data_IF_693893884311
#
_entry.id   IF_693893884311
#
_cell.length_a   1.000
_cell.length_b   1.000
_cell.length_c   1.000
_cell.angle_alpha   90.00
_cell.angle_beta   90.00
_cell.angle_gamma   90.00
#
_symmetry.space_group_name_H-M   'P 1'
#
loop_
_entity.id
_entity.type
_entity.pdbx_description
1 polymer ?
#
# COMPACT_ATOMS: atom_id res chain seq x y z
N UNK A 1 0.60 17.56 -7.49
CA UNK A 1 1.98 18.26 -7.39
C UNK A 1 0.56 19.39 -6.88
N UNK A 2 -0.32 20.46 -6.92
CA UNK A 2 -1.59 20.72 -5.82
C UNK A 2 -1.40 20.29 -4.40
N UNK A 3 -1.70 19.12 -4.08
CA UNK A 3 -1.84 18.39 -2.98
C UNK A 3 -0.70 17.70 -2.60
N UNK A 4 0.35 17.52 -3.04
CA UNK A 4 1.81 17.42 -2.02
C UNK A 4 2.16 18.41 -1.59
N UNK A 5 2.19 19.51 -2.03
CA UNK A 5 2.63 20.63 -1.50
C UNK A 5 1.58 21.44 -0.42
N UNK A 6 0.49 21.00 -0.45
CA UNK A 6 -0.73 21.26 0.71
C UNK A 6 -0.36 20.62 1.74
N UNK A 7 -0.43 19.05 1.48
CA UNK A 7 -0.57 18.44 2.40
C UNK A 7 1.03 18.21 2.87
N UNK A 8 2.35 18.01 2.64
CA UNK A 8 3.50 18.83 3.34
C UNK A 8 3.63 19.73 4.49
N UNK A 9 2.62 20.44 4.48
CA UNK A 9 1.80 21.63 5.24
C UNK A 9 1.31 21.70 6.74
N UNK A 10 0.51 20.15 5.74
CA UNK A 10 -0.75 19.94 6.98
C UNK A 10 -0.46 18.86 8.05
N UNK A 11 0.46 17.74 7.11
CA UNK A 11 0.68 16.16 7.68
C UNK A 11 1.72 16.22 8.10
N UNK A 12 1.83 16.55 9.89
CA UNK A 12 3.11 16.71 10.55
C UNK A 12 4.50 15.52 10.60
N UNK A 13 3.85 14.27 10.29
CA UNK A 13 4.44 12.76 10.01
C UNK A 13 4.44 12.80 8.31
N UNK A 14 5.75 12.34 7.57
CA UNK A 14 6.01 11.70 6.67
C UNK A 14 6.77 12.39 5.41
N UNK A 15 6.41 13.57 5.67
CA UNK A 15 7.60 14.08 4.27
C UNK A 15 8.84 14.83 4.58
N UNK A 16 9.12 14.41 5.85
CA UNK A 16 10.34 14.73 6.82
C UNK A 16 11.82 14.29 5.57
N UNK A 17 12.95 14.77 5.77
CA UNK A 17 14.09 14.98 4.76
C UNK A 17 14.76 13.24 5.26
N UNK A 18 15.19 12.69 4.39
CA UNK A 18 16.05 11.23 5.28
C UNK A 18 17.44 11.32 5.95
N UNK A 19 17.17 11.08 7.05
CA UNK A 19 18.20 11.15 7.43
C UNK A 19 18.91 9.83 8.07
N UNK A 20 20.59 9.37 8.55
CA UNK A 20 20.85 8.14 8.08
C UNK A 20 19.80 7.43 8.92
N UNK A 21 19.52 7.53 10.20
CA UNK A 21 18.23 6.85 11.18
C UNK A 21 17.47 7.10 10.36
N UNK A 22 16.77 7.02 9.63
CA UNK A 22 15.45 7.17 8.48
C UNK A 22 15.83 6.66 7.69
N UNK A 23 17.55 6.34 7.19
CA UNK A 23 17.78 5.08 5.79
C UNK A 23 17.65 3.08 6.68
N UNK A 24 17.96 3.07 8.05
CA UNK A 24 17.26 1.94 8.64
C UNK A 24 16.46 1.71 9.05
N UNK A 25 15.13 2.87 9.17
CA UNK A 25 14.13 2.34 8.89
C UNK A 25 12.93 2.07 7.85
N UNK A 26 14.03 2.57 7.01
CA UNK A 26 13.43 1.96 5.35
C UNK A 26 13.75 0.74 4.89
N UNK A 27 14.32 0.15 6.04
CA UNK A 27 14.86 -1.71 5.38
C UNK A 27 13.58 -2.26 6.17
N UNK A 28 12.57 -1.56 7.07
CA UNK A 28 11.05 -2.31 7.24
C UNK A 28 10.52 -2.53 6.20
N UNK A 29 10.93 -1.75 4.95
CA UNK A 29 9.78 -1.71 3.47
C UNK A 29 10.44 -2.64 2.08
N UNK A 30 11.71 -3.22 2.49
CA UNK A 30 12.46 -4.49 2.10
C UNK A 30 11.32 -5.78 1.68
N UNK A 31 10.24 -6.28 2.43
CA UNK A 31 9.44 -7.63 2.26
C UNK A 31 8.46 -6.84 1.10
N UNK A 32 7.95 -5.65 1.04
CA UNK A 32 7.36 -4.88 0.51
C UNK A 32 7.80 -4.82 -0.62
N UNK A 33 9.23 -4.56 -1.02
CA UNK A 33 9.96 -3.98 -2.32
C UNK A 33 9.79 -5.41 -3.59
N UNK A 34 10.43 -6.69 -2.41
CA UNK A 34 10.23 -8.07 -2.90
C UNK A 34 8.95 -8.23 -3.79
N UNK A 35 7.46 -7.97 -2.85
CA UNK A 35 6.08 -8.18 -3.25
C UNK A 35 6.36 -7.65 -4.98
N UNK A 36 6.85 -5.89 -4.53
CA UNK A 36 7.17 -5.53 -6.02
C UNK A 36 7.37 -6.46 -7.03
N UNK A 37 8.40 -6.86 -6.84
CA UNK A 37 9.84 -7.85 -7.53
C UNK A 37 9.00 -8.75 -7.89
N UNK A 38 8.25 -9.36 -7.62
CA UNK A 38 7.58 -10.58 -7.58
C UNK A 38 6.31 -10.67 -8.42
N UNK A 39 5.84 -9.24 -8.52
CA UNK A 39 5.15 -9.05 -9.33
C UNK A 39 5.42 -8.66 -11.23
N UNK A 40 6.80 -8.48 -10.71
CA UNK A 40 6.76 -7.78 -12.55
C UNK A 40 7.81 -9.24 -12.57
N UNK A 41 7.57 -10.43 -12.35
CA UNK A 41 7.81 -11.48 -13.30
C UNK A 41 7.40 -11.76 -14.45
N UNK A 42 6.02 -11.92 -14.40
CA UNK A 42 5.48 -11.82 -15.40
C UNK A 42 5.86 -11.28 -17.03
N UNK A 43 6.51 -10.24 -16.43
CA UNK A 43 7.31 -9.12 -17.69
C UNK A 43 5.63 -7.96 -18.10
N UNK A 44 6.09 -7.05 -18.58
CA UNK A 44 4.96 -6.47 -19.32
C UNK A 44 4.68 -6.99 -20.15
N UNK A 45 2.72 -7.28 -19.94
CA UNK A 45 1.71 -7.52 -21.46
C UNK A 45 2.52 -6.65 -22.66
N UNK A 46 2.93 -7.46 -23.73
CA UNK A 46 2.92 -7.42 -24.46
C UNK A 46 1.97 -6.65 -25.75
N UNK A 47 0.78 -7.35 -25.32
CA UNK A 47 -0.57 -5.93 -25.77
C UNK A 47 -0.84 -5.03 -25.76
N UNK A 48 -0.21 -4.36 -24.54
CA UNK A 48 -0.37 -2.96 -24.48
C UNK A 48 0.81 -2.01 -25.39
N UNK A 49 -0.03 -0.62 -25.47
CA UNK A 49 0.69 0.16 -26.57
C UNK A 49 1.28 0.82 -25.55
N UNK A 50 2.16 1.70 -26.16
CA UNK A 50 3.14 2.63 -25.05
C UNK A 50 2.56 3.73 -24.33
N UNK A 51 1.20 3.97 -25.08
CA UNK A 51 0.01 5.28 -24.84
C UNK A 51 -0.54 4.42 -23.57
N UNK A 52 -0.97 3.02 -23.71
CA UNK A 52 -1.52 2.69 -22.42
C UNK A 52 -0.81 2.27 -20.89
N UNK A 53 0.46 1.92 -21.63
CA UNK A 53 1.69 1.85 -19.87
C UNK A 53 1.68 3.14 -19.40
N UNK A 54 1.98 4.05 -20.49
CA UNK A 54 1.92 5.47 -20.13
C UNK A 54 0.54 6.49 -19.38
N UNK A 55 -0.55 5.77 -19.77
CA UNK A 55 -1.74 6.51 -18.83
C UNK A 55 -1.86 5.44 -17.36
N UNK A 56 -1.74 4.47 -17.55
CA UNK A 56 -1.29 3.29 -16.47
C UNK A 56 -0.51 3.85 -15.32
N UNK A 57 0.49 4.38 -15.85
CA UNK A 57 1.33 4.51 -15.09
C UNK A 57 1.19 6.23 -14.29
N UNK A 58 0.74 7.06 -15.39
CA UNK A 58 0.22 8.29 -14.53
C UNK A 58 -1.09 8.48 -13.75
N UNK A 59 -2.07 7.27 -13.85
CA UNK A 59 -3.55 6.94 -13.09
C UNK A 59 -2.63 6.44 -12.05
N UNK A 60 -2.27 5.54 -12.01
CA UNK A 60 -1.72 4.68 -10.83
C UNK A 60 -0.53 5.45 -9.84
N UNK A 61 0.03 6.02 -9.96
CA UNK A 61 0.41 7.37 -9.51
C UNK A 61 -0.09 8.21 -8.88
N UNK A 62 -1.20 8.50 -9.22
CA UNK A 62 -1.79 9.95 -8.86
C UNK A 62 -2.78 8.60 -7.72
N UNK A 63 -3.44 7.60 -8.01
CA UNK A 63 -4.49 6.97 -7.20
C UNK A 63 -3.32 6.36 -5.61
N UNK A 64 -2.34 5.72 -5.98
CA UNK A 64 -1.41 4.93 -4.91
C UNK A 64 -0.80 6.48 -3.93
N UNK A 65 -0.61 7.69 -4.45
CA UNK A 65 -0.60 8.86 -3.74
C UNK A 65 -1.66 9.31 -3.20
N UNK A 66 -2.61 9.11 -3.74
CA UNK A 66 -4.18 9.95 -2.57
C UNK A 66 -4.37 8.85 -1.90
N UNK A 67 -4.08 7.62 -2.18
CA UNK A 67 -4.54 6.85 -1.34
C UNK A 67 -3.75 6.98 0.18
N UNK A 68 -2.64 6.64 -0.12
CA UNK A 68 -1.73 6.42 1.18
C UNK A 68 -1.79 7.98 1.92
N UNK A 69 -2.00 8.76 0.97
CA UNK A 69 -1.99 10.53 2.03
C UNK A 69 -3.15 10.77 2.91
N UNK A 70 -4.93 9.52 2.55
CA UNK A 70 -6.19 9.81 2.84
C UNK A 70 -5.94 8.85 4.41
N UNK A 71 -5.62 7.46 3.79
CA UNK A 71 -5.36 6.48 4.89
C UNK A 71 -4.28 6.10 5.67
N UNK A 72 -3.18 7.01 5.20
CA UNK A 72 -1.68 6.49 6.31
C UNK A 72 -1.54 8.07 6.44
N UNK A 73 -1.91 9.24 5.77
CA UNK A 73 -1.57 10.73 6.41
C UNK A 73 -2.68 11.77 7.16
N UNK A 74 -3.79 11.60 6.58
CA UNK A 74 -4.79 12.17 7.72
C UNK A 74 -5.80 11.49 8.18
N UNK A 75 -6.42 10.22 7.81
CA UNK A 75 -7.10 9.41 8.57
C UNK A 75 -6.08 8.27 9.82
N UNK A 76 -4.73 7.84 9.64
CA UNK A 76 -4.18 6.97 10.34
C UNK A 76 -3.57 8.49 11.55
N UNK A 77 -3.27 9.98 11.37
CA UNK A 77 -3.09 10.41 12.41
C UNK A 77 -3.31 11.49 12.97
N UNK A 78 -4.79 11.53 12.28
CA UNK A 78 -6.47 11.90 13.17
C UNK A 78 -6.75 10.54 14.26
N UNK A 79 -6.51 9.55 14.34
CA UNK A 79 -7.11 8.36 15.25
C UNK A 79 -5.89 8.01 15.99
N UNK A 80 -4.45 8.12 15.45
CA UNK A 80 -3.33 8.06 16.18
C UNK A 80 -3.26 8.68 17.81
N UNK A 81 -3.95 9.58 16.91
CA UNK A 81 -3.78 11.62 18.22
C UNK A 81 -4.81 11.24 19.11
N UNK A 82 -5.99 10.47 18.84
CA UNK A 82 -7.08 10.94 19.76
C UNK A 82 -7.47 9.39 20.54
N UNK A 83 -7.04 8.41 19.97
CA UNK A 83 -7.22 6.99 20.35
C UNK A 83 -6.11 6.21 20.67
N UNK A 84 -4.75 6.50 19.74
CA UNK A 84 -3.71 5.99 19.85
C UNK A 84 -3.48 4.73 18.61
N UNK A 85 -2.04 4.32 18.89
CA UNK A 85 -0.93 3.63 17.59
C UNK A 85 -2.12 2.69 17.19
N UNK A 86 -2.71 1.97 18.13
CA UNK A 86 -3.21 0.22 17.82
C UNK A 86 -4.63 0.34 16.54
N UNK A 87 -5.07 1.35 17.84
CA UNK A 87 -6.71 1.37 16.85
C UNK A 87 -6.42 2.39 15.56
N UNK A 88 -5.66 3.28 15.32
CA UNK A 88 -5.30 3.71 14.24
C UNK A 88 -4.97 2.64 13.05
N UNK A 89 -3.86 2.10 13.42
CA UNK A 89 -3.08 0.97 12.40
C UNK A 89 -4.38 -0.02 11.65
N UNK A 90 -5.54 -0.44 12.72
CA UNK A 90 -6.54 -1.38 12.90
C UNK A 90 -7.93 -0.69 11.99
N UNK A 91 -7.75 0.85 12.03
CA UNK A 91 -9.14 1.34 11.58
C UNK A 91 -8.21 1.70 9.60
N UNK A 92 -7.32 2.26 9.98
CA UNK A 92 -6.92 3.06 8.91
C UNK A 92 -7.27 1.49 7.77
N UNK A 93 -6.32 0.22 8.20
CA UNK A 93 -6.08 -0.90 7.09
C UNK A 93 -7.22 -1.42 6.58
N UNK A 94 -8.45 -1.52 7.90
CA UNK A 94 -9.39 -2.02 7.57
C UNK A 94 -10.52 -1.15 6.31
N UNK A 95 -10.66 0.12 6.99
CA UNK A 95 -11.32 0.93 6.05
C UNK A 95 -10.75 1.15 4.73
N UNK A 96 -9.18 0.71 4.46
CA UNK A 96 -8.39 0.87 3.54
C UNK A 96 -9.18 -0.36 2.57
N UNK A 97 -8.83 -1.59 3.00
CA UNK A 97 -9.25 -2.47 2.24
C UNK A 97 -10.90 -2.71 2.06
N UNK A 98 -11.70 -1.94 2.92
CA UNK A 98 -13.49 -1.97 2.47
C UNK A 98 -13.74 -1.02 1.35
N UNK A 99 -12.48 -0.04 1.14
CA UNK A 99 -12.74 0.75 -0.15
C UNK A 99 -12.92 0.28 -1.35
N UNK A 100 -12.07 -0.72 -1.50
CA UNK A 100 -12.34 -1.57 -2.62
C UNK A 100 -13.63 -2.35 -3.04
N UNK A 101 -14.60 -2.33 -1.76
CA UNK A 101 -15.70 -2.43 -2.53
C UNK A 101 -16.42 -2.18 -3.77
N UNK A 102 -15.86 -1.11 -3.96
CA UNK A 102 -16.13 0.06 -4.89
C UNK A 102 -15.63 -1.24 -6.75
N UNK A 103 -15.44 -1.94 -6.37
CA UNK A 103 -14.95 -2.55 -7.96
C UNK A 103 -16.16 -3.58 -7.79
N UNK A 104 -17.04 -4.13 -7.37
CA UNK A 104 -18.31 -4.32 -7.37
C UNK A 104 -18.76 -3.74 -9.42
N UNK A 105 -18.59 -2.56 -9.33
CA UNK A 105 -19.14 -1.56 -10.27
C UNK A 105 -18.45 -1.89 -11.29
N UNK A 106 -16.69 -2.30 -11.61
CA UNK A 106 -16.13 -2.58 -12.07
C UNK A 106 -16.25 -4.04 -12.46
N UNK A 107 -17.60 -4.80 -12.37
CA UNK A 107 -17.64 -6.43 -12.78
C UNK A 107 -17.01 -7.36 -11.99
N UNK A 108 -16.08 -6.77 -10.93
CA UNK A 108 -15.65 -8.39 -9.83
C UNK A 108 -16.84 -9.21 -9.24
N UNK A 109 -16.77 -10.51 -9.56
CA UNK A 109 -17.72 -11.27 -8.53
C UNK A 109 -17.43 -11.52 -7.24
N UNK A 110 -18.11 -11.81 -6.54
CA UNK A 110 -18.05 -11.80 -5.05
C UNK A 110 -16.98 -12.75 -4.62
N UNK A 111 -16.40 -13.80 -5.05
CA UNK A 111 -15.36 -14.53 -4.35
C UNK A 111 -14.32 -13.82 -4.64
N UNK A 112 -14.10 -12.94 -5.70
CA UNK A 112 -12.95 -12.17 -6.27
C UNK A 112 -12.42 -10.59 -5.40
N UNK A 113 -13.80 -10.08 -5.33
CA UNK A 113 -14.37 -8.60 -4.68
C UNK A 113 -13.29 -9.30 -2.80
N UNK A 114 -14.02 -10.53 -2.32
CA UNK A 114 -13.52 -10.93 -1.51
C UNK A 114 -11.98 -11.34 -1.20
N UNK A 115 -11.64 -11.83 -1.42
CA UNK A 115 -9.92 -12.39 -2.11
C UNK A 115 -9.18 -11.10 -1.94
N UNK A 116 -9.80 -9.96 -3.02
CA UNK A 116 -8.74 -8.49 -2.89
C UNK A 116 -9.34 -7.75 -2.05
N UNK A 117 -10.63 -7.62 -1.25
CA UNK A 117 -10.27 -7.12 0.05
C UNK A 117 -9.84 -7.47 1.38
N UNK A 118 -9.94 -8.85 1.24
CA UNK A 118 -8.96 -9.41 2.05
C UNK A 118 -6.98 -9.16 1.85
N UNK A 119 -7.11 -9.08 1.05
CA UNK A 119 -5.46 -8.72 0.41
C UNK A 119 -4.78 -7.06 0.41
N UNK A 120 -6.01 -6.23 0.35
CA UNK A 120 -6.25 -4.55 0.74
C UNK A 120 -5.86 -4.61 2.10
N UNK A 121 -7.05 -5.40 3.19
CA UNK A 121 -6.74 -5.15 4.07
C UNK A 121 -5.18 -5.37 4.76
N UNK A 122 -4.94 -6.55 4.60
CA UNK A 122 -3.53 -7.16 5.06
C UNK A 122 -2.62 -5.96 4.61
N UNK A 123 -2.37 -5.59 3.09
CA UNK A 123 -1.18 -4.51 2.97
C UNK A 123 -1.90 -3.34 3.46
N UNK A 124 -3.14 -3.48 3.88
CA UNK A 124 -3.40 -2.12 4.28
C UNK A 124 -2.82 -1.64 5.57
N UNK A 125 -3.06 -2.63 6.37
CA UNK A 125 -2.34 -3.08 8.02
C UNK A 125 -1.35 -3.11 8.31
N UNK A 126 -0.07 -3.38 6.98
CA UNK A 126 1.14 -3.32 6.99
C UNK A 126 1.67 -2.54 6.89
N UNK A 127 1.14 -1.82 6.03
CA UNK A 127 1.30 -0.05 5.37
C UNK A 127 1.36 1.00 6.68
N UNK A 128 0.22 1.03 7.43
CA UNK A 128 0.18 1.74 8.49
C UNK A 128 0.62 1.59 9.49
N UNK A 129 0.99 0.23 9.99
CA UNK A 129 2.13 -0.43 10.74
C UNK A 129 3.49 0.26 10.36
N UNK A 130 4.02 0.10 9.59
CA UNK A 130 5.18 1.12 8.78
C UNK A 130 4.96 2.22 9.27
N UNK A 131 4.24 2.57 9.03
CA UNK A 131 4.04 4.52 8.80
C UNK A 131 4.25 4.85 10.28
N UNK A 132 3.35 4.35 11.34
CA UNK A 132 3.59 4.51 12.82
C UNK A 132 4.93 4.29 13.48
N UNK A 133 5.86 3.49 12.86
CA UNK A 133 7.04 2.48 13.32
C UNK A 133 8.43 3.55 12.66
N UNK A 134 8.53 3.92 11.42
CA UNK A 134 9.27 4.64 10.29
C UNK A 134 8.51 6.31 10.69
N UNK A 135 7.33 6.80 10.77
CA UNK A 135 7.24 8.14 10.66
C UNK A 135 7.52 8.47 9.11
N UNK A 136 7.63 7.82 8.29
CA UNK A 136 7.83 8.06 6.90
C UNK A 136 6.56 7.40 6.26
N UNK A 137 6.13 8.37 5.15
CA UNK A 137 5.12 8.03 4.47
C UNK A 137 5.32 7.49 2.96
N UNK A 138 6.56 8.60 2.47
CA UNK A 138 7.29 8.12 1.21
C UNK A 138 7.40 6.81 0.71
N UNK A 139 8.22 5.60 1.50
CA UNK A 139 8.29 4.62 0.73
C UNK A 139 6.93 3.93 0.56
N UNK A 140 6.11 3.93 1.54
CA UNK A 140 4.50 3.33 1.38
C UNK A 140 4.26 3.83 0.65
N UNK A 141 4.33 5.27 -0.38
CA UNK A 141 3.36 5.76 -1.63
C UNK A 141 4.09 5.05 -2.57
N UNK A 142 5.96 5.13 -2.64
CA UNK A 142 6.57 4.55 -3.94
C UNK A 142 6.20 2.71 -3.89
N UNK A 143 6.06 1.90 -2.76
CA UNK A 143 5.73 0.75 -2.75
C UNK A 143 4.35 0.58 -3.47
N UNK A 144 3.68 1.23 -2.80
CA UNK A 144 1.42 0.94 -3.43
C UNK A 144 1.64 1.80 -4.82
N UNK A 145 2.32 2.63 -5.18
CA UNK A 145 2.30 2.83 -6.86
C UNK A 145 2.53 2.11 -7.56
N UNK A 146 3.59 1.22 -7.44
CA UNK A 146 4.91 0.62 -7.96
C UNK A 146 4.06 -0.93 -7.98
N UNK A 147 2.97 -1.25 -7.04
CA UNK A 147 2.47 -2.26 -6.91
C UNK A 147 1.07 -2.15 -7.28
N UNK A 148 0.47 -1.05 -7.43
CA UNK A 148 -0.35 -1.15 -8.58
C UNK A 148 -0.44 -0.83 -9.95
N UNK A 149 0.89 -0.16 -10.18
CA UNK A 149 1.17 0.24 -11.95
C UNK A 149 1.66 -1.77 -12.10
N UNK A 150 2.03 -2.21 -11.20
CA UNK A 150 2.59 -3.67 -11.70
C UNK A 150 1.53 -4.91 -11.72
N UNK A 151 0.15 -4.63 -11.01
CA UNK A 151 -0.79 -5.53 -11.13
C UNK A 151 -1.84 -4.66 -12.38
N UNK A 152 -1.81 -3.49 -12.45
CA UNK A 152 -1.99 -2.81 -14.24
C UNK A 152 -1.51 -3.55 -15.65
N UNK A 153 0.14 -3.52 -15.20
CA UNK A 153 0.40 -3.69 -16.90
C UNK A 153 1.29 -4.71 -17.25
N UNK A 154 1.26 -5.87 -16.37
CA UNK A 154 2.34 -7.25 -16.14
C UNK A 154 1.42 -8.18 -16.26
N UNK A 155 1.48 -9.18 -17.04
CA UNK A 155 0.52 -10.14 -17.48
C UNK A 155 0.34 -11.25 -16.65
N UNK A 156 -0.68 -11.25 -16.39
CA UNK A 156 -1.60 -12.19 -15.36
C UNK A 156 -2.45 -13.28 -16.25
N UNK A 157 -1.74 -14.49 -15.68
CA UNK A 157 -2.15 -15.76 -16.15
C UNK A 157 -3.44 -15.60 -15.02
N UNK A 158 -4.75 -15.88 -15.32
CA UNK A 158 -5.65 -16.35 -14.75
C UNK A 158 -6.17 -17.41 -14.03
N UNK A 159 -5.16 -18.28 -13.77
CA UNK A 159 -4.97 -19.58 -12.78
C UNK A 159 -4.21 -19.05 -11.79
N UNK A 160 -3.49 -18.24 -12.03
CA UNK A 160 -2.25 -17.66 -10.34
C UNK A 160 -2.76 -16.64 -10.10
N UNK A 161 -3.65 -15.77 -10.51
CA UNK A 161 -3.85 -14.38 -9.38
C UNK A 161 -4.75 -14.77 -8.23
N UNK A 162 -5.17 -15.86 -7.86
CA UNK A 162 -5.71 -15.68 -6.39
C UNK A 162 -4.95 -16.63 -5.75
N UNK A 163 -3.98 -17.58 -6.56
CA UNK A 163 -2.38 -18.01 -5.70
C UNK A 163 -1.90 -17.05 -5.27
N UNK A 164 -1.18 -15.73 -6.16
CA UNK A 164 -0.63 -15.09 -5.89
C UNK A 164 -1.14 -14.02 -4.77
N UNK A 165 -2.23 -13.92 -4.76
CA UNK A 165 -2.72 -12.91 -3.67
C UNK A 165 -3.07 -13.47 -2.05
N UNK A 166 -3.09 -14.78 -2.55
CA UNK A 166 -3.03 -15.88 -1.31
C UNK A 166 -1.92 -15.46 -0.47
N UNK A 167 -1.15 -16.14 -1.38
CA UNK A 167 0.12 -15.78 -1.10
C UNK A 167 0.72 -14.73 -0.35
N UNK A 168 0.24 -13.01 -1.21
CA UNK A 168 0.54 -12.00 -0.58
C UNK A 168 0.46 -11.51 0.79
N UNK A 169 -1.29 -12.12 0.72
CA UNK A 169 -1.72 -11.99 2.52
C UNK A 169 -0.87 -12.63 3.33
N UNK A 170 -0.97 -14.11 3.12
CA UNK A 170 0.23 -14.92 3.67
C UNK A 170 1.50 -14.01 4.11
N UNK A 171 2.21 -13.51 3.38
CA UNK A 171 3.78 -12.55 3.75
C UNK A 171 3.14 -11.35 4.34
N UNK A 172 1.92 -11.09 4.08
CA UNK A 172 1.76 -9.80 4.96
C UNK A 172 1.31 -9.74 6.41
N UNK A 173 0.79 -10.96 6.67
CA UNK A 173 0.23 -11.28 7.93
C UNK A 173 1.43 -11.80 8.98
N UNK A 174 2.56 -12.85 8.17
CA UNK A 174 3.46 -12.73 8.94
C UNK A 174 4.34 -11.90 9.23
N UNK A 175 4.30 -10.97 8.53
CA UNK A 175 5.09 -10.14 8.41
C UNK A 175 4.43 -8.82 9.99
N UNK A 176 3.04 -8.58 9.54
CA UNK A 176 2.33 -7.64 10.33
C UNK A 176 2.65 -7.92 12.24
N UNK A 177 2.76 -9.44 11.95
CA UNK A 177 3.00 -10.28 13.11
C UNK A 177 4.11 -9.68 13.75
N UNK A 178 5.49 -9.67 12.53
CA UNK A 178 6.79 -9.44 13.14
C UNK A 178 6.92 -7.96 13.39
N UNK A 179 6.42 -7.12 12.78
CA UNK A 179 6.16 -5.42 12.84
C UNK A 179 5.31 -5.30 14.38
N UNK A 180 4.17 -5.96 14.49
CA UNK A 180 4.01 -5.46 15.79
C UNK A 180 4.87 -5.67 17.40
N UNK A 181 5.24 -7.20 16.97
CA UNK A 181 6.74 -7.07 18.08
C UNK A 181 7.67 -5.89 18.22
N UNK A 182 8.23 -5.10 17.15
CA UNK A 182 8.90 -4.18 16.86
C UNK A 182 8.04 -2.89 17.76
N UNK A 183 6.92 -2.86 17.05
CA UNK A 183 6.26 -1.53 17.92
C UNK A 183 5.91 -1.67 19.60
N UNK A 184 5.79 -2.91 19.58
CA UNK A 184 5.78 -3.02 21.63
C UNK A 184 7.28 -2.72 21.95
N UNK A 185 8.35 -2.80 21.21
CA UNK A 185 9.78 -2.37 21.77
C UNK A 185 9.95 -1.20 21.59
N UNK A 186 8.71 0.22 21.18
CA UNK A 186 9.08 1.60 20.95
C UNK A 186 7.95 2.33 22.19
#
# INVERSE_FOLDING_TARGET
MVLFFYSKTRIPVGFDSFSKSNAKRTLYYLPLAALVGLGFLGGIDSSLSFSDILIAVLLMTNVGFVEELLFRGYLLEAIEKDKGRKRAVIISGITFGIGHIVNILRGYDASELAVQIAGAVAIGLVLALLVVLTRNLIPGILFHILFNIGGTITVEESSSEGVLLLLIIGICAAYLLYLLRQLNKQ
#
